data_IF_167234118328
#
_entry.id   IF_167234118328
#
_cell.length_a   1.000
_cell.length_b   1.000
_cell.length_c   1.000
_cell.angle_alpha   90.00
_cell.angle_beta   90.00
_cell.angle_gamma   90.00
#
_symmetry.space_group_name_H-M   'P 1'
#
loop_
_entity.id
_entity.type
_entity.pdbx_description
1 polymer ?
#
# COMPACT_ATOMS: atom_id res chain seq x y z
N UNK A 1 -39.89 37.08 12.92
CA UNK A 1 -38.50 36.56 11.54
C UNK A 1 -37.86 35.60 12.31
N UNK A 2 -38.29 34.17 11.97
CA UNK A 2 -37.75 33.08 12.24
C UNK A 2 -36.59 32.47 11.46
N UNK A 3 -35.27 32.40 11.19
CA UNK A 3 -34.81 31.99 9.80
C UNK A 3 -34.56 30.69 9.62
N UNK A 4 -35.14 29.58 8.98
CA UNK A 4 -35.08 28.22 8.92
C UNK A 4 -33.57 28.03 7.92
N UNK A 5 -32.77 27.65 8.50
CA UNK A 5 -31.54 27.00 8.02
C UNK A 5 -31.66 25.82 7.56
N UNK A 6 -31.78 25.35 6.29
CA UNK A 6 -31.69 24.48 5.30
C UNK A 6 -30.06 24.13 5.09
N UNK A 7 -29.54 22.78 6.46
CA UNK A 7 -28.08 22.40 5.95
C UNK A 7 -28.63 21.24 4.87
N UNK A 8 -27.85 21.76 3.83
CA UNK A 8 -28.23 20.10 2.80
C UNK A 8 -27.06 19.23 2.93
N UNK A 9 -27.42 18.42 3.11
CA UNK A 9 -26.31 17.46 4.03
C UNK A 9 -26.55 15.99 2.34
N UNK A 10 -25.17 16.29 1.75
CA UNK A 10 -24.88 15.85 0.99
C UNK A 10 -24.38 14.46 0.81
N UNK A 11 -24.90 13.71 -0.24
CA UNK A 11 -25.11 11.84 0.34
C UNK A 11 -23.50 11.75 0.13
N UNK A 12 -22.63 11.37 1.16
CA UNK A 12 -21.27 10.72 1.12
C UNK A 12 -21.55 9.25 0.73
N UNK A 13 -21.11 9.28 -0.40
CA UNK A 13 -21.30 7.98 -1.49
C UNK A 13 -19.91 7.21 -0.91
N UNK A 14 -20.22 6.68 0.15
CA UNK A 14 -19.37 5.48 0.84
C UNK A 14 -19.28 4.27 -0.06
N UNK A 15 -17.50 4.74 -0.62
CA UNK A 15 -16.94 4.10 -1.29
C UNK A 15 -16.29 2.40 -0.40
N UNK A 16 -17.21 1.70 -0.83
CA UNK A 16 -17.14 0.16 -0.27
C UNK A 16 -16.01 -0.41 -0.77
N UNK A 17 -14.88 -0.24 -0.29
CA UNK A 17 -13.62 -0.77 -0.37
C UNK A 17 -13.35 -2.10 -0.25
N UNK A 18 -12.98 -2.99 -0.69
CA UNK A 18 -12.74 -4.37 -0.54
C UNK A 18 -12.23 -4.69 1.16
N UNK A 19 -11.07 -3.67 1.31
CA UNK A 19 -9.97 -3.91 2.29
C UNK A 19 -11.05 -3.41 3.76
N UNK A 20 -11.88 -2.85 3.58
CA UNK A 20 -12.28 -2.34 4.99
C UNK A 20 -13.50 -2.93 5.20
N UNK A 21 -13.68 -3.81 6.50
CA UNK A 21 -14.29 -4.57 7.15
C UNK A 21 -15.40 -3.73 8.24
N UNK A 22 -16.36 -3.16 8.18
CA UNK A 22 -16.72 -2.88 9.64
C UNK A 22 -17.02 -4.34 10.49
N UNK A 23 -16.41 -4.49 11.13
CA UNK A 23 -16.45 -5.36 12.43
C UNK A 23 -17.45 -4.90 13.17
N UNK A 24 -19.30 -4.80 13.06
CA UNK A 24 -19.86 -4.41 14.13
C UNK A 24 -19.92 -5.52 14.87
N UNK A 25 -19.35 -4.89 16.67
CA UNK A 25 -19.19 -5.63 17.48
C UNK A 25 -20.37 -5.79 18.11
N UNK A 26 -20.99 -7.00 18.46
CA UNK A 26 -22.28 -6.40 18.97
C UNK A 26 -21.64 -6.88 20.70
N UNK A 27 -22.13 -5.62 21.60
CA UNK A 27 -21.86 -5.71 22.76
C UNK A 27 -21.79 -7.14 23.99
N UNK A 28 -20.81 -7.39 24.01
CA UNK A 28 -20.64 -8.66 24.67
C UNK A 28 -21.18 -8.75 25.82
N UNK A 29 -22.30 -9.10 26.13
CA UNK A 29 -22.93 -9.57 28.01
C UNK A 29 -22.00 -10.18 28.69
N UNK A 30 -21.76 -9.51 29.56
CA UNK A 30 -21.10 -9.97 30.86
C UNK A 30 -19.54 -10.82 30.40
N UNK A 31 -18.55 -10.31 30.77
CA UNK A 31 -17.59 -10.67 31.77
C UNK A 31 -17.36 -9.93 33.02
N UNK A 32 -17.42 -10.75 34.14
CA UNK A 32 -17.30 -10.27 35.38
C UNK A 32 -15.65 -9.43 35.35
N UNK A 33 -16.22 -8.39 36.15
CA UNK A 33 -15.43 -6.73 36.65
C UNK A 33 -14.13 -7.31 37.29
N UNK A 34 -13.03 -6.91 36.96
CA UNK A 34 -11.91 -6.53 37.67
C UNK A 34 -10.99 -5.23 37.18
N UNK A 35 -11.12 -3.72 36.95
CA UNK A 35 -10.93 -2.63 36.61
C UNK A 35 -10.13 -2.22 37.49
N UNK A 36 -8.65 -1.53 37.61
CA UNK A 36 -8.47 -0.63 38.77
C UNK A 36 -9.11 0.62 37.46
N UNK A 37 -9.58 1.20 38.23
CA UNK A 37 -9.79 2.50 37.73
C UNK A 37 -8.57 4.06 37.04
N UNK A 38 -8.98 4.28 35.66
CA UNK A 38 -8.45 5.42 35.47
C UNK A 38 -8.89 5.99 34.67
N UNK A 39 -9.08 7.19 34.51
CA UNK A 39 -9.86 8.48 34.03
C UNK A 39 -10.44 8.61 32.96
N UNK A 40 -11.67 9.16 32.83
CA UNK A 40 -12.60 9.42 31.41
C UNK A 40 -11.76 10.55 30.60
N UNK A 41 -11.24 10.21 29.81
CA UNK A 41 -11.11 11.62 28.96
C UNK A 41 -11.95 11.09 27.70
N UNK A 42 -12.79 12.15 27.32
CA UNK A 42 -13.84 11.88 26.29
C UNK A 42 -13.51 11.59 25.07
N UNK A 43 -13.16 10.49 24.42
CA UNK A 43 -12.74 10.26 23.03
C UNK A 43 -13.65 10.41 21.83
N UNK A 44 -13.48 11.32 21.20
CA UNK A 44 -14.57 11.26 19.88
C UNK A 44 -14.17 9.98 19.50
N UNK A 45 -15.02 9.42 18.57
CA UNK A 45 -15.09 7.84 17.99
C UNK A 45 -13.93 8.33 17.02
N UNK A 46 -12.86 7.70 17.29
CA UNK A 46 -11.78 7.46 16.25
C UNK A 46 -12.04 5.94 15.34
N UNK A 47 -12.24 6.48 13.95
CA UNK A 47 -12.68 5.12 13.45
C UNK A 47 -10.95 4.10 13.36
N UNK A 48 -11.13 3.16 13.90
CA UNK A 48 -10.01 2.68 14.11
C UNK A 48 -9.76 1.65 12.90
N UNK A 49 -9.11 2.21 11.93
CA UNK A 49 -8.74 1.71 10.27
C UNK A 49 -7.99 0.02 10.26
N UNK A 50 -8.45 -1.14 10.96
CA UNK A 50 -7.96 -2.09 10.80
C UNK A 50 -7.46 -2.52 9.55
N UNK A 51 -6.26 -3.28 9.39
CA UNK A 51 -5.67 -3.67 7.97
C UNK A 51 -6.01 -5.30 8.37
N UNK A 52 -6.61 -5.78 7.57
CA UNK A 52 -7.12 -7.44 7.09
C UNK A 52 -5.99 -7.95 6.36
N UNK A 53 -5.10 -9.02 6.86
CA UNK A 53 -4.13 -9.99 6.29
C UNK A 53 -4.53 -10.61 5.46
N UNK A 54 -5.11 -11.17 4.45
CA UNK A 54 -5.49 -12.02 3.55
C UNK A 54 -4.89 -13.13 2.81
N UNK A 55 -4.39 -14.58 2.89
CA UNK A 55 -3.49 -15.28 1.87
C UNK A 55 -4.30 -15.34 1.04
N UNK A 56 -3.72 -14.68 -0.49
CA UNK A 56 -4.21 -14.60 -1.57
C UNK A 56 -3.66 -16.22 -2.40
N UNK A 57 -4.40 -16.83 -3.00
CA UNK A 57 -3.24 -18.08 -3.69
C UNK A 57 -3.83 -18.17 -5.31
N UNK A 58 -2.78 -17.80 -5.91
CA UNK A 58 -3.19 -17.25 -7.39
C UNK A 58 -2.72 -18.02 -8.11
N UNK A 59 -3.47 -18.35 -9.61
CA UNK A 59 -3.23 -19.25 -10.62
C UNK A 59 -1.84 -18.66 -10.67
N UNK A 60 -1.23 -19.99 -11.37
CA UNK A 60 0.27 -20.41 -11.86
C UNK A 60 0.99 -19.06 -13.13
N UNK A 61 0.05 -18.50 -14.19
CA UNK A 61 -0.43 -17.84 -14.59
C UNK A 61 -0.26 -15.96 -14.27
N UNK A 62 -1.10 -15.59 -13.33
CA UNK A 62 -1.33 -15.08 -12.47
C UNK A 62 0.13 -14.36 -11.35
N UNK A 63 0.58 -15.88 -10.84
CA UNK A 63 1.65 -15.69 -9.48
C UNK A 63 3.06 -15.16 -10.79
N UNK A 64 3.26 -15.81 -12.10
CA UNK A 64 4.25 -15.02 -12.70
C UNK A 64 4.22 -14.03 -13.19
N UNK A 65 2.95 -13.01 -13.81
CA UNK A 65 2.56 -11.62 -13.50
C UNK A 65 3.27 -10.92 -12.27
N UNK A 66 2.40 -11.49 -11.50
CA UNK A 66 2.86 -10.90 -9.76
C UNK A 66 4.37 -10.67 -9.74
N UNK A 67 4.94 -12.02 -10.03
CA UNK A 67 6.77 -12.30 -9.91
C UNK A 67 7.49 -11.25 -10.52
N UNK A 68 7.06 -11.03 -11.83
CA UNK A 68 7.88 -10.02 -12.70
C UNK A 68 7.55 -8.52 -12.19
N UNK A 69 6.00 -7.90 -11.83
CA UNK A 69 5.63 -6.59 -11.19
C UNK A 69 6.42 -6.41 -9.88
N UNK A 70 6.59 -7.51 -8.88
CA UNK A 70 7.93 -7.41 -7.91
C UNK A 70 9.15 -7.38 -8.45
N UNK A 71 9.93 -8.10 -9.04
CA UNK A 71 10.90 -7.50 -9.95
C UNK A 71 11.18 -6.22 -10.43
N UNK A 72 10.08 -5.33 -10.56
CA UNK A 72 10.18 -4.42 -11.73
C UNK A 72 10.23 -3.26 -10.60
N UNK A 73 9.43 -3.35 -9.29
CA UNK A 73 8.92 -2.55 -8.14
C UNK A 73 10.64 -2.94 -7.42
N UNK A 74 10.92 -4.01 -7.02
CA UNK A 74 13.02 -4.00 -6.83
C UNK A 74 13.42 -3.22 -7.57
N UNK A 75 13.55 -3.82 -8.47
CA UNK A 75 14.35 -2.87 -9.83
C UNK A 75 14.71 -1.18 -9.27
N UNK A 76 13.18 -0.50 -9.35
CA UNK A 76 13.03 0.60 -9.26
C UNK A 76 13.38 1.58 -7.94
N UNK A 77 12.72 0.60 -7.15
CA UNK A 77 13.53 0.97 -5.50
C UNK A 77 14.97 1.08 -5.70
N UNK A 78 15.69 0.07 -6.40
CA UNK A 78 16.62 -0.04 -6.09
C UNK A 78 17.41 1.37 -6.32
N UNK A 79 17.51 1.41 -7.87
CA UNK A 79 17.58 2.32 -9.03
C UNK A 79 17.42 3.76 -8.43
N UNK A 80 16.11 4.28 -7.44
CA UNK A 80 16.18 5.27 -6.64
C UNK A 80 17.61 4.94 -5.36
N UNK A 81 17.54 4.07 -4.77
CA UNK A 81 18.41 4.43 -3.56
C UNK A 81 19.74 4.88 -4.41
N UNK A 82 20.53 3.91 -5.32
CA UNK A 82 21.69 4.24 -5.68
C UNK A 82 21.65 5.46 -6.86
N UNK A 83 20.89 6.08 -7.38
CA UNK A 83 20.64 7.48 -7.79
C UNK A 83 20.89 8.79 -6.34
N UNK A 84 20.15 8.17 -5.63
CA UNK A 84 20.27 9.25 -4.24
C UNK A 84 21.26 8.64 -3.37
N UNK A 85 22.32 7.57 -3.27
CA UNK A 85 23.41 8.08 -3.02
C UNK A 85 24.41 9.00 -3.32
N UNK A 86 24.21 8.56 -4.81
CA UNK A 86 25.55 9.41 -5.38
C UNK A 86 25.10 10.94 -5.56
N UNK A 87 23.80 11.51 -5.81
CA UNK A 87 23.58 12.68 -5.64
C UNK A 87 22.75 13.51 -4.81
N UNK A 88 22.41 12.98 -3.45
CA UNK A 88 22.02 13.08 -2.55
C UNK A 88 20.72 12.90 -2.23
N UNK A 89 19.59 13.95 -1.36
CA UNK A 89 18.51 13.83 -1.63
C UNK A 89 17.71 14.47 -2.42
N UNK A 90 16.47 14.72 -3.51
CA UNK A 90 15.77 15.45 -4.30
C UNK A 90 14.32 15.16 -3.94
N UNK A 91 14.12 15.66 -4.67
CA UNK A 91 12.17 15.31 -4.31
C UNK A 91 11.92 14.02 -4.76
N UNK A 92 10.82 13.90 -4.24
CA UNK A 92 10.33 12.17 -4.86
C UNK A 92 9.92 12.47 -6.62
N UNK A 93 9.22 13.16 -6.86
CA UNK A 93 8.88 13.59 -7.97
C UNK A 93 9.97 13.78 -9.56
N UNK A 94 11.13 14.44 -8.78
CA UNK A 94 12.10 14.44 -9.93
C UNK A 94 12.96 13.21 -9.82
N UNK A 95 13.43 12.50 -8.69
CA UNK A 95 13.74 11.04 -8.62
C UNK A 95 13.05 10.10 -9.64
N UNK A 96 11.50 10.39 -9.45
CA UNK A 96 10.12 9.51 -10.38
C UNK A 96 10.88 9.56 -11.84
N UNK A 97 11.02 10.85 -12.27
CA UNK A 97 11.43 11.73 -14.07
C UNK A 97 13.05 10.71 -14.48
N UNK A 98 14.02 11.32 -12.89
CA UNK A 98 15.01 10.16 -13.51
C UNK A 98 14.96 9.19 -14.16
N UNK A 99 14.43 8.34 -12.78
CA UNK A 99 14.90 6.56 -12.61
C UNK A 99 13.93 6.30 -13.85
N UNK A 100 12.66 7.05 -14.39
CA UNK A 100 11.59 6.54 -15.16
C UNK A 100 12.13 6.97 -16.59
N UNK A 101 12.89 7.78 -16.80
CA UNK A 101 12.84 8.67 -18.24
C UNK A 101 14.51 8.27 -19.04
N UNK A 102 15.10 7.52 -18.23
CA UNK A 102 16.42 6.78 -18.34
C UNK A 102 15.61 5.71 -19.80
N UNK A 103 16.79 6.30 -20.58
CA UNK A 103 16.60 5.61 -21.96
C UNK A 103 17.27 4.08 -22.16
N UNK A 104 17.95 3.92 -21.05
CA UNK A 104 18.29 2.70 -20.79
C UNK A 104 17.52 2.10 -19.51
N UNK A 105 16.13 1.96 -19.62
CA UNK A 105 15.04 1.27 -18.93
C UNK A 105 15.16 -0.07 -19.50
N UNK A 106 15.16 -1.42 -18.74
CA UNK A 106 14.89 -2.82 -19.59
C UNK A 106 13.19 -2.66 -20.25
N UNK A 107 13.03 -3.49 -21.19
CA UNK A 107 11.66 -3.59 -21.63
C UNK A 107 10.54 -4.10 -20.91
N UNK A 108 11.28 -5.16 -20.19
CA UNK A 108 10.08 -5.90 -18.90
C UNK A 108 9.63 -4.80 -17.98
N UNK A 109 10.71 -3.91 -17.51
CA UNK A 109 10.35 -2.77 -16.96
C UNK A 109 9.16 -1.68 -17.41
N UNK A 110 9.15 -1.82 -18.61
CA UNK A 110 8.65 -0.68 -19.14
C UNK A 110 6.78 -1.12 -19.29
N UNK A 111 6.86 -3.05 -19.67
CA UNK A 111 5.34 -3.49 -19.69
C UNK A 111 5.28 -3.62 -18.09
N UNK A 112 5.43 -3.61 -16.83
CA UNK A 112 5.14 -3.60 -15.87
C UNK A 112 4.30 -2.07 -15.36
N UNK A 113 3.42 -2.32 -14.41
CA UNK A 113 1.95 -0.99 -14.41
C UNK A 113 2.99 -0.21 -13.85
N UNK A 114 2.49 1.30 -14.59
CA UNK A 114 3.41 2.87 -14.45
C UNK A 114 3.50 2.90 -12.65
N UNK A 115 1.98 2.94 -11.78
CA UNK A 115 1.87 3.14 -10.25
C UNK A 115 2.65 2.21 -9.87
N UNK A 116 2.69 1.08 -9.63
CA UNK A 116 3.93 0.26 -9.30
C UNK A 116 5.66 0.87 -8.85
N UNK A 117 5.84 0.67 -10.58
CA UNK A 117 7.04 1.65 -10.24
C UNK A 117 7.19 2.90 -9.45
N UNK A 118 5.86 3.60 -9.70
CA UNK A 118 6.36 5.17 -8.88
C UNK A 118 6.16 4.74 -7.27
N UNK A 119 5.34 4.04 -7.52
CA UNK A 119 5.49 3.47 -5.49
C UNK A 119 6.66 3.13 -4.79
N UNK A 120 7.02 2.46 -5.76
CA UNK A 120 8.71 1.72 -5.37
C UNK A 120 9.68 2.92 -5.73
N UNK A 121 9.29 4.20 -6.31
CA UNK A 121 10.24 5.24 -6.02
C UNK A 121 10.39 6.19 -4.58
N UNK A 122 8.91 6.30 -4.30
CA UNK A 122 8.49 6.83 -3.21
C UNK A 122 8.85 6.48 -2.35
N UNK A 123 8.85 4.96 -1.83
CA UNK A 123 9.06 4.49 -1.02
C UNK A 123 10.75 4.57 -0.51
N UNK A 124 11.29 4.38 -1.86
CA UNK A 124 12.83 4.42 -1.45
C UNK A 124 13.66 6.01 -1.51
N UNK A 125 12.66 7.07 -2.03
CA UNK A 125 13.21 8.41 -1.49
C UNK A 125 12.50 8.55 0.21
N UNK A 126 11.29 7.78 0.61
CA UNK A 126 11.25 8.15 1.89
C UNK A 126 12.18 7.07 2.66
N UNK A 127 12.84 6.20 2.71
CA UNK A 127 13.67 5.07 3.03
C UNK A 127 14.67 6.06 3.41
N UNK A 128 15.76 6.51 2.01
CA UNK A 128 16.34 7.08 2.14
C UNK A 128 16.63 8.33 3.11
N UNK A 129 15.64 9.31 3.29
CA UNK A 129 15.19 10.26 3.91
C UNK A 129 15.22 9.84 5.49
N UNK A 130 14.31 8.81 6.12
CA UNK A 130 14.44 8.23 6.86
C UNK A 130 15.98 8.54 7.56
N UNK A 131 16.56 7.22 6.86
CA UNK A 131 18.15 7.20 7.01
C UNK A 131 19.12 8.04 7.19
N UNK A 132 18.74 9.36 6.44
CA UNK A 132 19.33 10.06 6.65
C UNK A 132 19.45 11.05 7.64
N UNK A 133 18.06 11.33 8.33
CA UNK A 133 17.49 11.65 9.81
C UNK A 133 18.22 11.00 11.03
N UNK A 134 18.11 9.20 11.00
CA UNK A 134 18.98 8.99 11.70
C UNK A 134 20.94 8.75 11.69
N UNK A 135 21.36 9.87 10.71
CA UNK A 135 22.61 10.36 10.90
C UNK A 135 23.32 8.99 9.92
N UNK A 136 22.38 8.10 9.44
CA UNK A 136 23.54 7.32 8.24
C UNK A 136 24.12 8.47 7.11
N UNK A 137 25.11 8.20 6.77
CA UNK A 137 26.22 8.60 5.57
C UNK A 137 25.35 8.15 4.57
N UNK A 138 25.81 9.15 3.40
CA UNK A 138 24.55 9.37 2.46
C UNK A 138 25.20 8.00 1.24
N UNK A 139 26.25 7.70 1.50
CA UNK A 139 26.83 6.11 0.53
C UNK A 139 25.98 5.19 1.35
N UNK A 140 25.75 5.02 2.46
CA UNK A 140 24.79 3.99 3.09
C UNK A 140 23.42 3.91 3.38
N UNK A 141 23.22 5.44 2.96
CA UNK A 141 21.45 5.45 3.67
C UNK A 141 20.55 4.65 2.74
N UNK A 142 19.49 4.40 3.04
CA UNK A 142 18.82 3.73 2.76
C UNK A 142 19.06 1.80 2.37
N UNK A 143 18.81 0.54 2.61
CA UNK A 143 19.13 -0.52 2.51
C UNK A 143 18.79 -0.78 1.19
N UNK A 144 19.11 -1.43 0.29
CA UNK A 144 18.38 -2.07 -1.07
C UNK A 144 17.83 -3.50 -0.99
N UNK A 145 16.72 -3.37 -1.78
CA UNK A 145 15.77 -4.77 -1.43
C UNK A 145 16.99 -5.85 -2.55
N UNK A 146 16.56 -6.84 -1.26
CA UNK A 146 17.02 -8.45 -2.02
C UNK A 146 16.12 -8.98 -2.38
N UNK A 147 16.34 -9.94 -3.90
CA UNK A 147 15.40 -11.24 -3.96
C UNK A 147 15.50 -12.10 -2.76
N UNK A 148 16.28 -12.40 -1.82
CA UNK A 148 16.41 -13.26 -0.58
C UNK A 148 15.60 -12.49 0.24
N UNK A 149 15.36 -11.52 0.44
CA UNK A 149 14.33 -10.98 1.49
C UNK A 149 13.18 -11.73 2.02
N UNK A 150 12.94 -12.56 3.04
CA UNK A 150 12.27 -13.19 3.60
C UNK A 150 10.75 -12.99 2.90
N UNK A 151 10.15 -11.51 3.36
CA UNK A 151 9.01 -10.75 2.97
C UNK A 151 9.29 -9.66 1.57
N UNK A 152 8.57 -9.92 0.89
CA UNK A 152 8.45 -8.93 -0.50
C UNK A 152 7.18 -7.86 -0.60
N UNK A 153 7.00 -7.03 -0.78
CA UNK A 153 5.61 -6.45 -0.89
C UNK A 153 5.61 -5.30 -2.19
N UNK A 154 4.62 -5.39 -2.60
CA UNK A 154 4.23 -4.02 -3.93
C UNK A 154 2.76 -3.89 -3.08
N UNK A 155 3.07 -2.18 -3.13
CA UNK A 155 1.84 -1.38 -3.31
C UNK A 155 1.34 -1.10 -4.22
N UNK A 156 -0.08 -1.44 -4.29
CA UNK A 156 -0.93 -1.29 -5.16
C UNK A 156 -2.35 -0.12 -4.53
N UNK A 157 -2.32 0.81 -5.41
CA UNK A 157 -3.43 1.89 -4.91
C UNK A 157 -4.82 1.50 -5.22
N UNK A 158 -5.96 2.15 -4.45
CA UNK A 158 -7.47 2.07 -4.27
C UNK A 158 -8.00 1.63 -5.58
N UNK A 159 -7.54 2.76 -6.74
CA UNK A 159 -7.53 2.57 -7.95
C UNK A 159 -7.98 1.02 -8.88
N UNK A 160 -6.23 0.66 -8.53
CA UNK A 160 -5.83 -0.23 -9.30
C UNK A 160 -6.80 -1.82 -9.48
N UNK A 161 -7.55 -1.62 -8.03
CA UNK A 161 -8.87 -2.47 -8.27
C UNK A 161 -9.89 -2.43 -8.72
N UNK A 162 -10.38 -2.78 -9.64
CA UNK A 162 -11.58 -2.85 -9.88
C UNK A 162 -12.44 -4.07 -10.84
N UNK A 163 -13.56 -4.26 -10.72
CA UNK A 163 -14.29 -5.26 -11.15
C UNK A 163 -13.91 -6.28 -10.52
N UNK A 164 -13.75 -6.55 -9.23
CA UNK A 164 -13.49 -7.54 -8.53
C UNK A 164 -11.71 -7.88 -8.73
N UNK A 165 -11.00 -7.45 -9.12
CA UNK A 165 -9.54 -7.98 -10.23
C UNK A 165 -8.62 -6.99 -10.13
N UNK A 166 -7.66 -7.07 -9.60
CA UNK A 166 -6.10 -6.30 -9.50
C UNK A 166 -5.29 -5.93 -10.87
N UNK A 167 -5.74 -4.66 -11.25
CA UNK A 167 -4.95 -3.82 -12.32
C UNK A 167 -5.81 -4.80 -13.29
N UNK A 168 -7.06 -4.96 -13.95
CA UNK A 168 -8.11 -6.02 -14.55
C UNK A 168 -7.50 -5.54 -16.12
N UNK A 169 -7.38 -4.55 -16.33
CA UNK A 169 -6.65 -4.14 -17.90
C UNK A 169 -5.34 -5.27 -18.41
N UNK A 170 -4.65 -5.90 -17.43
CA UNK A 170 -3.58 -6.61 -17.31
C UNK A 170 -4.31 -8.18 -17.29
N UNK A 171 -4.85 -8.01 -16.16
CA UNK A 171 -5.17 -9.50 -15.67
C UNK A 171 -6.37 -10.20 -15.69
N UNK A 172 -7.07 -9.32 -16.52
CA UNK A 172 -8.80 -10.03 -17.14
C UNK A 172 -8.76 -10.85 -17.28
N UNK A 173 -7.68 -12.07 -18.09
CA UNK A 173 -7.50 -13.11 -18.43
C UNK A 173 -7.84 -14.04 -17.46
N UNK A 174 -7.36 -14.00 -16.66
CA UNK A 174 -7.23 -14.83 -15.08
C UNK A 174 -8.20 -14.33 -13.83
N UNK A 175 -9.27 -15.56 -13.64
CA UNK A 175 -10.18 -15.40 -12.70
C UNK A 175 -9.63 -15.85 -11.78
N UNK A 176 -9.83 -14.46 -10.37
CA UNK A 176 -9.21 -14.91 -9.08
C UNK A 176 -9.95 -16.59 -8.40
N UNK A 177 -9.77 -17.11 -7.94
CA UNK A 177 -10.46 -18.61 -7.16
C UNK A 177 -10.60 -17.71 -5.76
N UNK A 178 -12.36 -17.85 -5.68
CA UNK A 178 -12.80 -17.30 -4.76
C UNK A 178 -11.74 -17.95 -3.24
N UNK A 179 -11.86 -16.11 -2.60
CA UNK A 179 -11.41 -16.40 -1.54
C UNK A 179 -11.76 -17.06 -0.62
N UNK A 180 -11.10 -18.64 -0.46
CA UNK A 180 -11.95 -19.21 1.03
C UNK A 180 -11.35 -18.51 2.15
N UNK A 181 -12.55 -18.07 3.21
CA UNK A 181 -12.20 -17.39 4.48
C UNK A 181 -12.21 -19.01 4.97
N UNK A 182 -11.15 -19.49 5.76
CA UNK A 182 -11.39 -20.45 6.44
C UNK A 182 -12.09 -19.99 7.88
N UNK A 183 -13.19 -20.05 8.48
CA UNK A 183 -14.17 -19.71 9.11
C UNK A 183 -13.64 -20.85 10.05
N UNK A 184 -12.43 -20.99 11.32
CA UNK A 184 -12.85 -21.55 12.47
C UNK A 184 -13.96 -21.23 13.54
N UNK A 185 -14.94 -22.25 13.02
CA UNK A 185 -15.51 -22.32 14.43
C UNK A 185 -14.83 -22.13 16.22
#
# INVERSE_FOLDING_TARGET
>A
MASICESGSAPYTLAKSWFTAELKNLPNGKWLKTSFQSSTVSGQDCIHLKSLHIRVYPEKNLLGIWKKWLAASRYCFNQAIAYQRKHGLISKYDLRKVVLKNESLPDWIKESPYHLKVNAIYDANAAFKISRKSGTKQQLAGKFRSIRDRIQSIKFRVEDFKKGTWLPSVTFIIKYPSIRTNSYY
#
